data_IF_590964300572
#
_entry.id   IF_590964300572
#
_cell.length_a   1.000
_cell.length_b   1.000
_cell.length_c   1.000
_cell.angle_alpha   90.00
_cell.angle_beta   90.00
_cell.angle_gamma   90.00
#
_symmetry.space_group_name_H-M   'P 1'
#
loop_
_entity.id
_entity.type
_entity.pdbx_description
1 polymer ?
#
# COMPACT_ATOMS: atom_id res chain seq x y z
N UNK A 1 25.63 0.58 16.89
CA UNK A 1 25.34 -0.23 15.95
C UNK A 1 24.82 -1.48 16.06
N UNK A 2 23.30 -2.13 16.37
CA UNK A 2 22.56 -2.53 16.14
C UNK A 2 21.77 -3.72 15.67
N UNK A 3 22.59 -4.80 15.66
CA UNK A 3 22.38 -6.13 15.04
C UNK A 3 20.96 -5.73 14.52
N UNK A 4 20.54 -5.50 13.41
CA UNK A 4 19.13 -5.66 12.32
C UNK A 4 19.01 -6.83 12.56
N UNK A 5 18.48 -8.02 13.22
CA UNK A 5 18.45 -9.39 12.40
C UNK A 5 17.73 -9.75 11.51
N UNK A 6 18.24 -10.34 10.33
CA UNK A 6 17.65 -10.37 9.19
C UNK A 6 16.58 -11.31 9.23
N UNK A 7 15.38 -10.87 9.83
CA UNK A 7 14.12 -11.94 9.51
C UNK A 7 13.48 -11.20 8.97
N UNK A 8 13.00 -11.83 8.00
CA UNK A 8 12.04 -11.41 6.66
C UNK A 8 10.80 -10.80 7.48
N UNK A 9 10.41 -10.08 6.97
CA UNK A 9 9.31 -9.29 7.31
C UNK A 9 7.78 -10.24 7.36
N UNK A 10 7.25 -10.01 8.39
CA UNK A 10 5.86 -10.68 9.20
C UNK A 10 5.18 -10.25 7.19
N UNK A 11 4.64 -11.94 6.85
CA UNK A 11 3.48 -11.94 5.79
C UNK A 11 2.23 -11.76 6.81
N UNK A 12 0.94 -11.61 6.03
CA UNK A 12 -0.62 -11.08 6.78
C UNK A 12 -1.03 -12.33 6.40
N UNK A 13 -1.53 -13.17 7.68
CA UNK A 13 -2.45 -13.77 7.27
C UNK A 13 -4.12 -13.22 7.91
N UNK A 14 -4.83 -13.88 7.18
CA UNK A 14 -6.54 -13.55 7.38
C UNK A 14 -6.89 -14.71 6.94
N UNK A 15 -8.00 -15.08 8.60
CA UNK A 15 -8.33 -16.08 8.64
C UNK A 15 -10.03 -16.24 8.97
N UNK A 16 -10.93 -16.78 8.29
CA UNK A 16 -12.41 -16.83 8.80
C UNK A 16 -12.94 -15.69 8.78
N UNK A 17 -12.36 -14.57 8.12
CA UNK A 17 -12.69 -13.28 8.24
C UNK A 17 -14.01 -12.53 7.96
N UNK A 18 -15.12 -12.59 8.20
CA UNK A 18 -16.18 -11.69 8.13
C UNK A 18 -16.29 -10.27 8.73
N UNK A 19 -17.07 -9.87 7.69
CA UNK A 19 -17.16 -8.11 7.93
C UNK A 19 -18.52 -8.31 7.17
N UNK A 20 -19.50 -6.99 8.30
CA UNK A 20 -20.85 -7.03 8.11
C UNK A 20 -20.83 -5.39 8.47
N UNK A 21 -21.01 -4.41 7.45
CA UNK A 21 -21.24 -2.81 7.47
C UNK A 21 -22.49 -2.45 7.33
N UNK A 22 -23.21 -2.44 9.09
CA UNK A 22 -24.81 -1.95 8.86
C UNK A 22 -25.48 -3.59 8.35
N UNK A 23 -26.25 -3.60 7.50
CA UNK A 23 -27.15 -4.11 6.64
C UNK A 23 -26.35 -5.11 5.46
N UNK A 24 -25.04 -4.91 4.93
CA UNK A 24 -24.73 -5.43 3.91
C UNK A 24 -23.05 -6.71 4.43
N UNK A 25 -23.44 -7.56 4.16
CA UNK A 25 -21.91 -8.23 4.37
C UNK A 25 -21.56 -8.80 3.10
N UNK A 26 -20.09 -7.88 3.78
CA UNK A 26 -19.31 -7.62 2.42
C UNK A 26 -18.10 -8.75 2.55
N UNK A 27 -17.57 -9.50 3.44
CA UNK A 27 -17.17 -10.69 3.55
C UNK A 27 -18.00 -11.81 4.55
N UNK A 28 -17.57 -12.80 4.00
CA UNK A 28 -18.32 -14.31 4.42
C UNK A 28 -16.90 -15.18 4.59
N UNK A 29 -16.16 -15.55 5.69
CA UNK A 29 -15.24 -16.83 5.76
C UNK A 29 -13.81 -16.54 5.14
N UNK A 30 -13.89 -15.00 4.55
CA UNK A 30 -12.42 -14.96 4.07
C UNK A 30 -11.50 -15.49 4.50
N UNK A 31 -10.67 -15.93 3.50
CA UNK A 31 -9.14 -16.43 3.64
C UNK A 31 -8.51 -15.83 3.26
N UNK A 32 -6.94 -15.09 3.61
CA UNK A 32 -6.03 -14.42 2.75
C UNK A 32 -5.03 -14.95 3.50
N UNK A 33 -3.91 -14.99 2.46
CA UNK A 33 -2.42 -14.83 2.78
C UNK A 33 -1.13 -14.29 1.94
N UNK A 34 -0.59 -13.68 2.75
CA UNK A 34 0.28 -12.21 1.91
C UNK A 34 1.36 -12.61 2.25
N UNK A 35 2.43 -12.84 1.21
CA UNK A 35 3.68 -13.31 1.63
C UNK A 35 4.75 -12.40 2.18
N UNK A 36 5.10 -12.52 3.26
CA UNK A 36 6.39 -11.77 3.88
C UNK A 36 7.76 -11.24 2.98
N UNK A 37 7.68 -9.74 2.99
CA UNK A 37 8.77 -9.11 2.21
C UNK A 37 8.82 -9.33 0.66
N UNK A 38 7.64 -9.11 0.08
CA UNK A 38 6.95 -8.97 -0.97
C UNK A 38 5.94 -7.86 -1.04
N UNK A 39 5.36 -7.66 -2.42
CA UNK A 39 4.51 -6.90 -2.91
C UNK A 39 3.47 -7.29 -3.61
N UNK A 40 2.57 -7.22 -3.22
CA UNK A 40 0.97 -8.03 -3.42
C UNK A 40 0.29 -6.85 -3.62
N UNK A 41 -0.63 -6.85 -5.00
CA UNK A 41 -1.18 -6.42 -5.78
C UNK A 41 -2.90 -6.45 -5.65
N UNK A 42 -3.78 -5.97 -4.75
CA UNK A 42 -5.12 -6.42 -4.59
C UNK A 42 -5.78 -5.15 -5.74
N UNK A 43 -6.89 -5.85 -7.07
CA UNK A 43 -7.14 -5.28 -7.20
C UNK A 43 -9.36 -5.67 -8.01
N UNK A 44 -9.39 -5.27 -8.34
CA UNK A 44 -11.02 -5.91 -8.54
C UNK A 44 -11.89 -4.57 -8.61
N UNK A 45 -13.37 -5.05 -9.08
CA UNK A 45 -14.23 -4.06 -9.09
C UNK A 45 -14.29 -2.94 -8.09
N UNK A 46 -14.86 -1.76 -8.48
CA UNK A 46 -15.58 -0.44 -7.42
C UNK A 46 -16.74 -1.10 -6.25
N UNK A 47 -16.22 -0.90 -5.09
CA UNK A 47 -17.45 -1.33 -4.47
C UNK A 47 -17.21 -3.06 -3.64
N UNK A 48 -15.90 -3.55 -4.27
CA UNK A 48 -16.10 -5.25 -3.79
C UNK A 48 -15.52 -5.23 -2.22
N UNK A 49 -15.06 -4.09 -1.81
CA UNK A 49 -14.58 -4.09 -0.48
C UNK A 49 -12.95 -4.07 -0.39
N UNK A 50 -12.15 -3.94 -1.57
CA UNK A 50 -10.61 -3.75 -0.88
C UNK A 50 -10.83 -2.77 -0.08
N UNK A 51 -10.95 -1.80 0.02
CA UNK A 51 -10.63 -0.70 1.32
C UNK A 51 -10.81 -1.00 2.44
N UNK A 52 -12.25 -1.65 2.37
CA UNK A 52 -12.63 -2.55 3.42
C UNK A 52 -11.73 -2.91 4.10
N UNK A 53 -11.36 -4.53 3.39
CA UNK A 53 -10.49 -5.09 3.82
C UNK A 53 -9.17 -4.47 4.33
N UNK A 54 -8.59 -3.83 3.29
CA UNK A 54 -7.66 -3.21 4.02
C UNK A 54 -7.13 -2.54 5.55
N UNK A 55 -8.82 -2.04 5.78
CA UNK A 55 -9.09 -0.97 7.11
C UNK A 55 -9.21 -2.07 7.61
N UNK A 56 -9.64 -3.03 7.62
CA UNK A 56 -9.52 -4.25 8.49
C UNK A 56 -8.23 -4.91 9.08
N UNK A 57 -7.51 -5.03 8.08
CA UNK A 57 -5.93 -5.34 8.41
C UNK A 57 -5.14 -4.72 8.68
N UNK A 58 -5.30 -3.28 9.05
CA UNK A 58 -4.90 -1.82 9.53
C UNK A 58 -5.45 -2.08 10.75
N UNK A 59 -6.21 -2.66 11.68
CA UNK A 59 -6.70 -2.14 12.55
C UNK A 59 -7.73 -1.32 13.13
N UNK A 60 -8.31 -1.01 11.52
CA UNK A 60 -9.04 0.46 11.98
C UNK A 60 -10.37 0.22 11.89
N UNK A 61 -10.77 -0.70 11.55
CA UNK A 61 -12.18 -1.40 11.50
C UNK A 61 -12.17 -2.59 12.35
N UNK A 62 -12.64 -2.56 12.75
CA UNK A 62 -12.90 -4.26 14.01
C UNK A 62 -13.45 -5.08 12.92
N UNK A 63 -13.41 -6.61 12.55
CA UNK A 63 -14.09 -7.75 11.94
C UNK A 63 -15.23 -7.86 12.71
N UNK A 64 -15.83 -8.46 12.11
CA UNK A 64 -17.43 -9.19 12.90
C UNK A 64 -16.87 -10.61 13.44
N UNK A 65 -16.50 -11.49 12.73
CA UNK A 65 -15.53 -12.74 13.14
C UNK A 65 -14.20 -13.05 12.48
N UNK A 66 -13.48 -13.79 13.17
CA UNK A 66 -12.26 -14.26 12.25
C UNK A 66 -11.25 -13.49 12.90
N UNK A 67 -9.39 -14.20 12.26
CA UNK A 67 -8.31 -13.45 12.96
C UNK A 67 -7.05 -12.78 11.77
N UNK A 68 -6.88 -12.33 11.88
CA UNK A 68 -5.95 -11.26 11.50
C UNK A 68 -4.48 -11.16 12.44
N UNK A 69 -3.35 -11.75 11.90
CA UNK A 69 -2.17 -12.00 12.27
C UNK A 69 -1.23 -11.65 11.28
N UNK A 70 0.38 -11.12 12.17
CA UNK A 70 1.12 -11.37 11.09
C UNK A 70 1.45 -13.10 10.99
N UNK A 71 2.17 -13.71 9.89
CA UNK A 71 2.63 -14.59 9.45
C UNK A 71 3.60 -15.75 10.73
N UNK A 72 4.02 -14.66 11.47
CA UNK A 72 4.63 -15.01 12.42
C UNK A 72 3.98 -15.32 13.50
N UNK A 73 2.31 -15.29 13.81
CA UNK A 73 1.54 -15.48 14.45
C UNK A 73 1.48 -14.44 15.57
N UNK A 74 1.98 -13.27 15.43
CA UNK A 74 1.56 -12.32 16.45
C UNK A 74 0.66 -11.18 16.33
N UNK A 75 0.59 -10.13 16.92
CA UNK A 75 -0.56 -8.98 16.01
C UNK A 75 0.59 -8.16 14.94
N UNK A 76 -0.37 -7.91 14.29
CA UNK A 76 0.11 -7.08 13.20
C UNK A 76 -0.06 -5.20 13.88
N UNK A 77 -0.66 -4.78 15.13
CA UNK A 77 -0.87 -3.72 15.55
C UNK A 77 0.40 -3.11 15.98
N UNK A 78 1.01 -2.24 15.61
CA UNK A 78 2.43 -0.76 15.65
C UNK A 78 3.17 -1.47 14.51
N UNK A 79 2.94 -2.24 13.59
CA UNK A 79 4.04 -2.86 12.62
C UNK A 79 3.82 -2.36 11.39
N UNK A 80 2.18 -2.08 11.29
CA UNK A 80 1.81 -1.32 9.69
C UNK A 80 1.98 0.33 9.39
N UNK A 81 2.14 0.38 8.79
CA UNK A 81 2.42 2.01 7.91
C UNK A 81 1.11 1.84 7.19
N UNK A 82 0.34 2.48 7.24
CA UNK A 82 -0.99 2.84 6.20
C UNK A 82 -1.26 4.12 5.67
N UNK A 83 -1.66 3.88 4.43
CA UNK A 83 -1.74 4.88 3.39
C UNK A 83 -2.88 4.86 2.83
N UNK A 84 -4.07 5.74 3.19
CA UNK A 84 -5.58 5.98 2.38
C UNK A 84 -5.31 6.54 0.98
N UNK A 85 -6.46 6.09 0.72
CA UNK A 85 -7.08 6.77 -0.69
C UNK A 85 -6.80 8.18 -0.13
N UNK A 86 -7.31 9.08 0.78
CA UNK A 86 -7.24 10.22 1.32
C UNK A 86 -5.60 10.55 1.67
N UNK A 87 -5.13 11.93 1.09
CA UNK A 87 -3.90 12.34 1.97
C UNK A 87 -4.04 12.16 3.49
N UNK A 88 -4.87 12.82 4.32
CA UNK A 88 -5.17 12.69 5.34
C UNK A 88 -3.33 13.81 6.13
N UNK A 89 -3.20 14.47 5.24
CA UNK A 89 -2.18 15.12 6.41
C UNK A 89 -3.05 16.65 7.20
N UNK A 90 -2.13 16.45 8.35
CA UNK A 90 -3.13 17.68 9.38
C UNK A 90 -2.53 19.23 9.11
N UNK A 91 -3.27 19.87 8.27
CA UNK A 91 -3.55 21.07 7.72
C UNK A 91 -2.96 22.15 8.39
N UNK A 92 -2.76 21.84 9.86
CA UNK A 92 -2.33 22.86 10.57
C UNK A 92 -0.33 22.66 10.77
N UNK A 93 0.14 21.18 10.11
CA UNK A 93 1.42 21.09 9.94
C UNK A 93 1.98 21.51 8.68
N UNK A 94 3.63 21.73 9.06
CA UNK A 94 4.24 22.26 7.33
C UNK A 94 3.84 20.81 7.19
N UNK A 95 4.47 20.13 5.71
CA UNK A 95 4.65 18.76 5.00
C UNK A 95 5.61 18.27 5.76
N UNK A 96 6.89 18.88 6.13
CA UNK A 96 7.73 18.43 7.25
C UNK A 96 7.38 17.84 8.09
N UNK A 97 6.53 18.46 8.63
CA UNK A 97 6.06 17.94 10.32
C UNK A 97 4.89 16.99 9.99
N UNK A 98 4.24 16.83 9.26
CA UNK A 98 3.43 15.97 8.78
C UNK A 98 4.59 14.06 8.34
N UNK A 99 5.36 14.78 7.61
CA UNK A 99 6.30 13.48 7.18
C UNK A 99 6.61 13.17 8.59
N UNK A 100 7.61 13.62 9.23
CA UNK A 100 7.32 13.00 10.80
C UNK A 100 6.84 12.95 11.98
N UNK A 101 5.16 13.10 11.70
CA UNK A 101 4.57 13.11 12.46
C UNK A 101 4.58 11.33 13.65
N UNK A 102 4.81 10.70 12.88
CA UNK A 102 5.17 9.05 13.46
C UNK A 102 6.08 9.53 14.94
N UNK A 103 7.30 9.63 14.86
CA UNK A 103 8.22 9.98 15.76
C UNK A 103 7.45 10.86 16.90
N UNK A 104 7.34 12.29 16.43
CA UNK A 104 6.24 13.35 17.44
C UNK A 104 5.27 12.40 18.53
N UNK A 105 4.45 11.60 17.98
CA UNK A 105 3.40 10.73 18.55
C UNK A 105 4.00 10.02 19.25
N UNK A 106 5.04 9.46 18.86
CA UNK A 106 5.88 8.64 19.75
C UNK A 106 6.63 9.08 20.83
N UNK A 107 6.96 10.43 21.09
CA UNK A 107 7.55 11.26 21.48
C UNK A 107 9.40 10.71 21.57
N UNK A 108 9.44 10.48 20.43
CA UNK A 108 10.70 10.24 19.38
C UNK A 108 11.58 11.40 18.88
N UNK A 109 12.62 11.48 18.70
CA UNK A 109 13.50 12.41 18.37
C UNK A 109 13.13 12.42 16.73
N UNK A 110 12.52 13.38 15.62
CA UNK A 110 12.56 12.93 14.34
C UNK A 110 14.09 12.83 13.58
N UNK A 111 14.19 12.15 12.78
CA UNK A 111 14.99 11.57 11.45
C UNK A 111 14.45 12.61 10.46
N UNK A 112 15.40 13.86 10.66
CA UNK A 112 15.04 14.97 9.87
C UNK A 112 15.71 14.85 8.45
N UNK A 113 17.05 13.84 8.83
CA UNK A 113 17.94 13.46 7.44
C UNK A 113 17.20 12.60 6.56
N UNK A 114 16.62 11.65 6.64
CA UNK A 114 15.76 10.73 6.37
C UNK A 114 14.25 11.28 5.91
N UNK A 115 13.61 12.34 6.66
CA UNK A 115 12.30 13.29 5.97
C UNK A 115 12.79 13.90 4.95
N UNK A 116 14.27 14.38 5.06
CA UNK A 116 14.56 15.64 3.87
C UNK A 116 14.92 14.74 2.34
N UNK A 117 15.67 13.22 2.88
CA UNK A 117 15.54 12.40 1.59
C UNK A 117 14.32 11.98 0.98
N UNK A 118 13.16 11.72 1.74
CA UNK A 118 12.25 11.13 1.29
C UNK A 118 11.38 12.27 0.78
N UNK A 119 11.42 13.43 0.91
CA UNK A 119 10.62 14.83 0.47
C UNK A 119 12.09 15.34 -0.69
N UNK A 120 12.92 15.23 -0.89
CA UNK A 120 13.94 15.53 -2.28
C UNK A 120 13.38 14.60 -2.97
N UNK A 121 13.18 13.10 -3.45
CA UNK A 121 12.67 12.19 -3.56
C UNK A 121 11.19 11.87 -4.64
N UNK A 122 10.81 12.46 -3.46
CA UNK A 122 9.45 13.10 -3.71
C UNK A 122 8.75 14.43 -4.42
N UNK A 123 10.16 14.96 -5.25
CA UNK A 123 10.49 16.40 -5.25
C UNK A 123 9.63 17.50 -4.75
N UNK A 124 9.42 17.35 -3.25
CA UNK A 124 9.10 18.44 -2.39
C UNK A 124 9.65 18.88 -1.28
N UNK A 125 11.26 18.97 -1.88
CA UNK A 125 12.26 19.75 -0.83
C UNK A 125 11.75 21.30 -1.09
N UNK A 126 11.74 21.87 -1.99
CA UNK A 126 11.26 23.63 -1.53
C UNK A 126 9.35 23.74 -1.16
N UNK A 127 8.60 23.01 -1.00
CA UNK A 127 7.13 22.79 -0.17
C UNK A 127 7.77 22.00 1.67
N UNK A 128 9.03 21.97 1.84
CA UNK A 128 9.06 21.31 3.10
C UNK A 128 8.42 21.91 4.22
N UNK A 129 7.97 23.59 3.96
CA UNK A 129 8.14 24.34 5.21
C UNK A 129 5.94 25.16 5.02
N UNK A 130 6.02 24.76 3.41
CA UNK A 130 4.64 24.77 3.04
C UNK A 130 3.67 23.90 4.21
N UNK A 131 2.29 24.42 4.17
CA UNK A 131 1.12 23.77 5.07
C UNK A 131 0.38 22.87 3.72
N UNK A 132 -0.22 22.11 3.78
CA UNK A 132 -1.54 20.98 2.96
C UNK A 132 -2.05 21.83 2.07
N UNK A 133 -2.69 23.12 2.36
CA UNK A 133 -3.56 23.83 1.72
C UNK A 133 -2.84 24.48 0.73
N UNK A 134 -2.01 24.90 0.34
CA UNK A 134 -1.24 25.59 -0.13
C UNK A 134 -0.68 24.61 -1.67
N UNK A 135 -0.72 23.29 -1.72
CA UNK A 135 -0.04 22.34 -2.25
C UNK A 135 -1.59 21.90 -3.18
N UNK A 136 -0.67 21.45 -4.50
CA UNK A 136 -2.21 20.31 -5.20
C UNK A 136 -2.21 19.26 -4.95
N UNK A 137 -3.29 18.40 -5.71
CA UNK A 137 -3.17 17.26 -4.89
C UNK A 137 -2.90 15.84 -5.27
N UNK A 138 -2.18 15.97 -6.59
CA UNK A 138 -1.05 15.51 -6.42
C UNK A 138 0.60 15.22 -5.62
N UNK A 139 0.35 16.89 -5.22
CA UNK A 139 1.63 17.52 -4.39
C UNK A 139 1.04 16.76 -2.84
N UNK A 140 0.12 16.65 -2.51
CA UNK A 140 -0.36 16.13 -1.08
C UNK A 140 0.00 14.54 -1.23
N UNK A 141 -0.42 14.04 -2.36
CA UNK A 141 -0.02 12.66 -2.45
C UNK A 141 0.91 12.28 -2.09
N UNK A 142 2.11 13.10 -2.74
CA UNK A 142 3.62 12.51 -2.27
C UNK A 142 4.11 13.00 -1.28
N UNK A 143 3.29 13.95 -0.80
CA UNK A 143 3.40 14.22 0.70
C UNK A 143 3.08 12.77 2.45
N UNK A 144 1.91 12.27 1.39
CA UNK A 144 1.59 11.56 2.34
C UNK A 144 2.17 10.35 2.10
N UNK A 145 2.74 9.99 0.55
CA UNK A 145 3.70 8.76 0.74
C UNK A 145 4.88 8.75 1.48
N UNK A 146 5.78 10.13 1.33
CA UNK A 146 6.80 10.37 2.30
C UNK A 146 6.29 10.02 3.81
N UNK A 147 5.36 10.81 4.30
CA UNK A 147 4.59 10.32 5.31
C UNK A 147 5.00 8.76 5.87
N UNK A 148 4.60 8.04 4.82
CA UNK A 148 4.05 6.23 5.25
C UNK A 148 5.39 5.61 5.14
N UNK A 149 6.67 6.28 3.76
CA UNK A 149 7.72 5.95 4.00
C UNK A 149 8.47 5.89 5.33
N UNK A 150 8.67 7.17 5.96
CA UNK A 150 9.18 7.70 6.46
C UNK A 150 9.15 6.88 7.90
N UNK A 151 8.16 6.59 8.40
CA UNK A 151 7.86 5.08 9.69
C UNK A 151 8.87 3.97 9.27
N UNK A 152 8.94 3.48 8.35
CA UNK A 152 10.08 2.15 8.08
C UNK A 152 9.42 1.03 9.10
N UNK A 153 8.12 0.61 8.66
CA UNK A 153 7.29 -0.77 8.89
C UNK A 153 7.36 -1.43 8.48
N UNK A 154 7.49 -2.76 8.58
CA UNK A 154 7.85 -4.15 8.12
C UNK A 154 6.34 -4.04 7.26
N UNK A 155 5.52 -3.94 7.37
CA UNK A 155 3.87 -3.98 6.81
C UNK A 155 3.53 -2.36 6.34
N UNK A 156 3.54 -2.51 5.13
CA UNK A 156 2.73 -1.35 4.00
C UNK A 156 1.37 -1.97 3.55
N UNK A 157 0.42 -0.68 4.00
CA UNK A 157 -0.90 -1.18 3.05
C UNK A 157 -0.65 0.05 2.02
N UNK A 158 -1.35 0.47 1.28
CA UNK A 158 -1.50 1.65 0.30
C UNK A 158 -2.82 1.39 -0.38
N UNK A 159 -3.84 2.15 -0.32
CA UNK A 159 -5.07 2.30 -0.89
C UNK A 159 -4.75 3.70 -2.27
N UNK A 160 -4.83 2.91 -3.38
CA UNK A 160 -4.59 3.98 -4.09
C UNK A 160 -3.65 5.25 -4.59
N UNK A 161 -2.36 4.52 -4.27
CA UNK A 161 -1.42 5.82 -3.69
C UNK A 161 -0.71 6.53 -5.11
N UNK A 162 -1.29 6.37 -6.03
CA UNK A 162 -0.67 6.83 -7.53
C UNK A 162 -1.90 7.30 -8.23
N UNK A 163 -2.74 7.50 -7.63
CA UNK A 163 -4.26 7.86 -8.57
C UNK A 163 -3.98 9.30 -9.10
N UNK A 164 -3.69 10.47 -8.04
CA UNK A 164 -3.64 11.77 -8.28
C UNK A 164 -2.58 12.50 -9.42
N UNK A 165 -1.48 11.17 -9.48
CA UNK A 165 -0.56 11.74 -10.17
C UNK A 165 -0.43 11.83 -11.27
N UNK A 166 0.36 12.82 -12.17
CA UNK A 166 0.27 12.56 -13.62
C UNK A 166 1.74 11.17 -14.46
N UNK A 167 0.69 10.86 -15.49
CA UNK A 167 1.99 9.64 -16.12
C UNK A 167 3.61 9.55 -15.24
N UNK A 168 4.01 11.05 -15.87
CA UNK A 168 5.83 10.89 -15.79
C UNK A 168 5.78 10.58 -14.24
N UNK A 169 5.19 11.92 -13.37
CA UNK A 169 5.48 11.62 -12.15
C UNK A 169 4.87 10.51 -11.20
N UNK A 170 4.16 9.67 -11.63
CA UNK A 170 3.46 8.64 -11.13
C UNK A 170 4.69 7.22 -11.06
N UNK A 171 5.45 7.56 -13.00
CA UNK A 171 6.25 6.84 -13.47
C UNK A 171 7.68 6.72 -11.66
N UNK A 172 7.93 7.84 -11.38
CA UNK A 172 9.31 8.33 -10.75
C UNK A 172 8.74 7.52 -9.33
N UNK A 173 7.89 8.09 -9.04
CA UNK A 173 7.42 7.76 -7.55
C UNK A 173 7.25 6.75 -7.12
N UNK A 174 6.28 5.48 -8.50
CA UNK A 174 6.45 3.97 -7.79
C UNK A 174 7.26 3.32 -8.33
N UNK A 175 9.37 4.06 -8.86
CA UNK A 175 10.07 3.88 -8.79
C UNK A 175 10.54 3.93 -7.35
N UNK A 176 10.53 4.90 -6.68
CA UNK A 176 11.31 5.31 -5.83
C UNK A 176 10.40 4.14 -4.61
N UNK A 177 9.11 4.06 -4.21
CA UNK A 177 8.37 3.52 -3.66
C UNK A 177 9.11 1.53 -3.53
N UNK A 178 9.08 1.81 -5.07
CA UNK A 178 9.39 0.26 -4.92
C UNK A 178 11.23 -0.42 -4.45
N UNK A 179 12.02 0.70 -4.55
CA UNK A 179 13.51 0.95 -4.11
C UNK A 179 13.28 1.06 -2.56
N UNK A 180 12.38 2.29 -1.75
CA UNK A 180 12.50 2.09 -0.21
C UNK A 180 11.53 0.73 0.31
N UNK A 181 11.01 0.83 -0.42
CA UNK A 181 10.36 -0.52 0.09
C UNK A 181 10.83 -1.91 -0.31
N UNK A 182 11.91 -2.32 -0.38
CA UNK A 182 12.67 -3.44 -1.08
C UNK A 182 12.81 -4.01 0.26
N UNK A 183 12.10 -5.41 0.39
CA UNK A 183 12.69 -6.35 1.58
C UNK A 183 10.98 -6.50 2.66
N UNK A 184 10.19 -4.69 2.34
CA UNK A 184 8.97 -4.90 3.17
C UNK A 184 7.96 -5.71 2.57
N UNK A 185 6.54 -6.08 3.46
CA UNK A 185 5.42 -6.92 3.03
C UNK A 185 4.45 -5.64 3.02
N UNK A 186 4.06 -5.40 1.39
CA UNK A 186 3.63 -4.62 0.71
C UNK A 186 2.09 -5.14 0.18
N UNK A 187 0.73 -4.49 0.62
CA UNK A 187 -0.23 -4.52 0.31
C UNK A 187 -1.11 -3.34 -0.45
N UNK A 188 -0.69 -3.73 -1.96
CA UNK A 188 -1.08 -2.21 -2.64
C UNK A 188 -2.70 -2.38 -3.09
N UNK A 189 -3.41 -2.11 -3.21
CA UNK A 189 -5.13 -1.60 -3.86
C UNK A 189 -4.66 -0.73 -4.97
N UNK A 190 -4.89 -0.91 -5.90
CA UNK A 190 -4.99 -0.14 -7.30
C UNK A 190 -6.20 -0.75 -8.57
N UNK A 191 -6.87 0.25 -8.80
CA UNK A 191 -7.51 -0.41 -10.51
C UNK A 191 -6.64 -0.34 -11.58
N UNK A 192 -5.28 -0.27 -11.35
CA UNK A 192 -4.03 0.46 -12.72
C UNK A 192 -4.03 -1.43 -12.84
N UNK A 193 -4.62 -2.01 -13.49
CA UNK A 193 -3.79 -3.06 -14.45
C UNK A 193 -2.30 -2.78 -14.58
N UNK A 194 -1.67 -1.74 -15.12
CA UNK A 194 -0.49 -1.59 -15.30
C UNK A 194 0.63 -1.75 -14.20
N UNK A 195 0.05 -0.61 -13.76
CA UNK A 195 0.71 -0.51 -11.96
C UNK A 195 1.00 -1.85 -11.34
N UNK A 196 -0.11 -2.16 -11.29
CA UNK A 196 -0.28 -3.97 -10.57
C UNK A 196 1.09 -4.67 -11.36
N UNK A 197 0.74 -4.47 -12.04
CA UNK A 197 1.75 -5.24 -13.23
C UNK A 197 3.05 -5.18 -12.65
N UNK A 198 3.34 -3.98 -12.80
CA UNK A 198 5.24 -3.47 -12.55
C UNK A 198 5.42 -3.56 -11.30
N UNK A 199 4.69 -3.28 -10.08
CA UNK A 199 5.10 -3.09 -9.22
C UNK A 199 5.28 -4.56 -8.35
N UNK A 200 4.44 -5.81 -8.67
CA UNK A 200 4.04 -6.74 -7.67
C UNK A 200 4.91 -7.79 -7.86
N UNK A 201 4.65 -8.90 -7.01
CA UNK A 201 5.58 -9.78 -6.97
C UNK A 201 4.22 -10.96 -7.21
N UNK A 202 2.83 -10.41 -6.31
CA UNK A 202 2.11 -11.44 -6.66
C UNK A 202 0.79 -10.44 -6.84
N UNK A 203 -0.58 -10.69 -7.49
CA UNK A 203 -1.68 -10.23 -7.76
C UNK A 203 -2.75 -10.82 -7.36
N UNK A 204 -3.41 -10.18 -6.79
CA UNK A 204 -5.01 -10.98 -6.32
C UNK A 204 -6.31 -10.36 -7.04
N UNK A 205 -7.45 -10.82 -7.14
CA UNK A 205 -8.50 -10.35 -7.84
C UNK A 205 -9.40 -10.53 -7.15
N UNK A 206 -10.07 -9.52 -6.64
CA UNK A 206 -11.10 -9.54 -5.72
C UNK A 206 -12.75 -9.55 -7.09
N UNK A 207 -13.53 -10.69 -6.73
CA UNK A 207 -14.59 -10.43 -7.30
C UNK A 207 -15.61 -11.06 -6.28
N UNK A 208 -16.86 -11.02 -6.71
CA UNK A 208 -18.30 -11.15 -5.57
C UNK A 208 -18.23 -12.61 -5.43
N UNK A 209 -17.22 -13.48 -5.70
CA UNK A 209 -16.62 -15.08 -5.14
C UNK A 209 -15.99 -15.03 -4.36
N UNK A 210 -15.41 -14.01 -4.12
CA UNK A 210 -13.79 -13.73 -3.20
C UNK A 210 -12.52 -13.57 -3.58
N UNK A 211 -11.56 -13.84 -3.31
CA UNK A 211 -9.99 -13.04 -4.03
C UNK A 211 -9.63 -14.49 -4.24
N UNK A 212 -9.45 -14.26 -5.93
CA UNK A 212 -8.59 -15.11 -6.68
C UNK A 212 -7.03 -14.97 -6.67
N UNK A 213 -5.87 -15.77 -6.96
CA UNK A 213 -4.90 -14.97 -7.27
C UNK A 213 -4.79 -15.36 -8.76
N UNK A 214 -3.61 -14.06 -9.61
CA UNK A 214 -3.90 -14.25 -10.63
C UNK A 214 -2.65 -14.74 -11.41
N UNK A 215 -2.51 -15.50 -12.51
CA UNK A 215 -1.11 -16.42 -13.08
C UNK A 215 0.24 -15.39 -12.56
N UNK A 216 1.26 -16.45 -12.27
CA UNK A 216 2.35 -15.74 -11.74
C UNK A 216 3.07 -14.76 -13.01
N UNK A 217 3.49 -13.88 -12.37
CA UNK A 217 4.18 -12.07 -13.12
C UNK A 217 5.62 -13.24 -13.49
N UNK A 218 6.18 -12.57 -14.49
CA UNK A 218 7.39 -13.01 -14.86
C UNK A 218 8.48 -11.48 -14.83
N UNK A 219 9.61 -12.01 -14.48
CA UNK A 219 10.55 -11.22 -13.92
C UNK A 219 10.29 -10.31 -12.77
N UNK A 220 11.35 -9.69 -11.90
CA UNK A 220 11.18 -8.93 -10.90
C UNK A 220 10.64 -7.40 -10.89
N UNK A 221 10.53 -6.83 -9.90
CA UNK A 221 9.39 -5.86 -9.69
C UNK A 221 10.72 -5.03 -9.52
N UNK A 222 10.53 -3.59 -10.02
CA UNK A 222 9.82 -2.98 -10.27
C UNK A 222 9.97 -3.05 -12.13
N UNK A 223 8.85 -3.94 -13.20
CA UNK A 223 9.57 -4.03 -14.54
C UNK A 223 9.43 -2.51 -15.48
N UNK A 224 9.74 -2.81 -16.07
CA UNK A 224 9.88 -1.45 -16.97
C UNK A 224 9.31 -1.75 -17.90
N UNK A 225 8.18 -0.43 -18.32
CA UNK A 225 7.49 -0.25 -19.07
C UNK A 225 6.82 -0.91 -20.51
N UNK A 226 8.13 -0.92 -20.60
CA UNK A 226 8.47 -1.62 -22.43
C UNK A 226 8.25 -3.14 -22.48
N UNK A 227 8.66 -3.78 -21.02
CA UNK A 227 8.77 -5.18 -21.04
C UNK A 227 7.95 -6.43 -21.63
N UNK A 228 7.67 -6.59 -22.87
CA UNK A 228 6.87 -7.41 -23.18
C UNK A 228 6.56 -8.54 -22.38
N UNK A 229 6.64 -9.33 -21.15
CA UNK A 229 6.32 -9.98 -20.51
C UNK A 229 5.20 -8.77 -19.49
N UNK A 230 5.76 -7.86 -19.20
CA UNK A 230 4.46 -7.13 -18.35
C UNK A 230 3.23 -6.75 -19.36
N UNK A 231 3.32 -6.41 -20.50
CA UNK A 231 2.76 -6.23 -21.60
C UNK A 231 1.16 -7.21 -21.61
N UNK A 232 1.91 -8.30 -21.91
CA UNK A 232 1.01 -9.86 -21.77
C UNK A 232 0.43 -10.06 -20.37
N UNK A 233 1.04 -9.81 -19.53
CA UNK A 233 0.66 -10.39 -17.84
C UNK A 233 -0.36 -8.41 -17.92
N UNK A 234 -0.07 -7.87 -18.19
CA UNK A 234 -1.71 -6.72 -18.39
C UNK A 234 -2.52 -7.05 -19.21
N UNK A 235 -2.45 -7.80 -20.35
CA UNK A 235 -3.96 -8.15 -21.27
C UNK A 235 -4.26 -9.07 -20.29
N UNK A 236 -3.76 -10.60 -19.75
CA UNK A 236 -4.15 -11.65 -19.03
C UNK A 236 -5.38 -11.23 -18.04
N UNK A 237 -4.70 -9.85 -17.09
CA UNK A 237 -4.86 -9.37 -16.38
C UNK A 237 -5.96 -8.35 -16.28
N UNK A 238 -6.12 -7.64 -17.51
CA UNK A 238 -7.37 -7.24 -18.03
C UNK A 238 -8.72 -7.93 -18.25
N UNK A 239 -8.43 -9.18 -18.74
CA UNK A 239 -9.63 -10.15 -19.34
C UNK A 239 -10.05 -10.69 -18.50
N UNK A 240 -9.17 -11.15 -17.08
CA UNK A 240 -9.70 -11.88 -15.93
C UNK A 240 -10.82 -10.89 -15.19
N UNK A 241 -10.40 -9.43 -14.83
CA UNK A 241 -11.28 -8.16 -14.48
C UNK A 241 -12.27 -8.33 -15.55
N UNK A 242 -12.28 -8.43 -16.87
CA UNK A 242 -13.99 -8.58 -17.64
C UNK A 242 -14.60 -9.34 -17.32
N UNK A 243 -14.17 -10.69 -17.06
CA UNK A 243 -14.64 -11.83 -16.56
C UNK A 243 -15.54 -11.49 -15.20
N UNK A 244 -15.07 -11.03 -14.28
CA UNK A 244 -15.41 -10.62 -12.84
C UNK A 244 -16.49 -9.94 -12.66
N UNK A 245 -16.58 -8.40 -13.55
CA UNK A 245 -17.14 -8.10 -14.16
C UNK A 245 -18.92 -8.20 -14.38
N UNK A 246 -18.68 -9.14 -15.08
CA UNK A 246 -20.13 -9.75 -15.57
C UNK A 246 -21.11 -10.55 -14.15
#
# INVERSE_FOLDING_TARGET
>A
MSQLCNATPPGISVRQLCLTLGQQQLFSQLNLEITGGKFTALLGTSGAGKSSLMRVIAGLTPPSSGQISGSDGLPLTGRIAWMGQQDLLYPWLTIEQNVCLASRLKGEKADRDWAQYLLARVGLSQSARARPATLSGGMRQRAALARTLYTRQPVVLMDEPFSALDALTRHQIQTLAAEVLVGHTVLLITHDAAEACRLSHHLLVMGTAGIEASPPLLGLPPRAADDAGLIRSQAALLKQLSGIAR
#
